data_IF_376443168670
#
_entry.id   IF_376443168670
#
_cell.length_a   1.000
_cell.length_b   1.000
_cell.length_c   1.000
_cell.angle_alpha   90.00
_cell.angle_beta   90.00
_cell.angle_gamma   90.00
#
_symmetry.space_group_name_H-M   'P 1'
#
loop_
_entity.id
_entity.type
_entity.pdbx_description
1 polymer ?
#
# COMPACT_ATOMS: atom_id res chain seq x y z
N UNK A 1 28.30 -52.95 29.39
CA UNK A 1 27.82 -54.53 29.11
C UNK A 1 26.68 -54.31 27.75
N UNK A 2 27.40 -55.00 26.99
CA UNK A 2 26.32 -55.19 25.53
C UNK A 2 26.24 -54.26 24.71
N UNK A 3 26.56 -53.93 23.37
CA UNK A 3 27.70 -54.46 22.10
C UNK A 3 26.10 -55.21 21.29
N UNK A 4 26.88 -55.05 19.88
CA UNK A 4 26.05 -55.67 18.84
C UNK A 4 24.42 -54.91 17.99
N UNK A 5 24.32 -54.93 16.68
CA UNK A 5 25.08 -54.79 15.59
C UNK A 5 24.90 -54.94 14.22
N UNK A 6 25.31 -54.40 13.58
CA UNK A 6 25.33 -54.53 11.90
C UNK A 6 23.59 -53.84 11.07
N UNK A 7 23.85 -53.55 9.99
CA UNK A 7 24.98 -53.86 8.93
C UNK A 7 24.21 -53.74 7.61
N UNK A 8 24.85 -53.05 6.42
CA UNK A 8 24.21 -53.52 5.32
C UNK A 8 23.20 -53.01 4.35
N UNK A 9 23.08 -52.64 3.63
CA UNK A 9 23.84 -52.03 1.80
C UNK A 9 23.15 -51.87 0.97
N UNK A 10 23.79 -51.45 -0.48
CA UNK A 10 23.34 -51.60 -1.40
C UNK A 10 22.43 -50.62 -2.17
N UNK A 11 22.11 -49.71 -3.31
CA UNK A 11 22.62 -49.49 -4.43
C UNK A 11 21.59 -49.63 -5.57
N UNK A 12 21.50 -48.30 -6.63
CA UNK A 12 20.90 -48.33 -7.69
C UNK A 12 19.15 -47.93 -7.37
N UNK A 13 18.76 -46.91 -8.44
CA UNK A 13 18.92 -46.70 -9.82
C UNK A 13 18.25 -45.35 -9.90
N UNK A 14 18.96 -44.90 -11.48
CA UNK A 14 18.75 -43.29 -12.19
C UNK A 14 17.23 -44.10 -12.56
N UNK A 15 16.68 -42.66 -12.64
CA UNK A 15 15.49 -42.11 -13.59
C UNK A 15 15.56 -40.58 -13.84
N UNK A 16 16.14 -40.27 -15.18
CA UNK A 16 15.58 -38.68 -15.96
C UNK A 16 14.39 -38.99 -16.08
N UNK A 17 13.85 -37.74 -15.79
CA UNK A 17 12.71 -37.43 -16.32
C UNK A 17 12.53 -35.51 -16.42
N UNK A 18 12.94 -35.33 -17.78
CA UNK A 18 13.27 -34.57 -18.37
C UNK A 18 11.97 -33.69 -18.00
N UNK A 19 12.08 -32.67 -17.90
CA UNK A 19 10.57 -31.62 -17.81
C UNK A 19 11.29 -30.69 -19.23
N UNK A 20 9.87 -30.99 -19.89
CA UNK A 20 9.74 -30.29 -21.30
C UNK A 20 9.37 -28.95 -20.86
N UNK A 21 10.27 -27.89 -21.26
CA UNK A 21 9.67 -26.22 -21.23
C UNK A 21 8.82 -26.79 -21.94
N UNK A 22 7.40 -25.79 -22.41
CA UNK A 22 6.64 -25.34 -22.96
C UNK A 22 6.84 -24.45 -22.67
N UNK A 23 7.45 -23.53 -23.81
CA UNK A 23 7.05 -22.31 -24.03
C UNK A 23 5.63 -22.41 -25.25
N UNK A 24 4.77 -20.92 -24.10
CA UNK A 24 3.57 -21.12 -24.87
C UNK A 24 3.54 -19.21 -24.98
N UNK A 25 4.37 -18.79 -26.01
CA UNK A 25 3.41 -17.40 -26.87
C UNK A 25 2.88 -16.80 -25.97
N UNK A 26 3.55 -15.86 -25.31
CA UNK A 26 3.12 -14.32 -25.08
C UNK A 26 1.26 -14.18 -26.07
N UNK A 27 0.57 -13.92 -26.00
CA UNK A 27 -0.71 -13.41 -26.59
C UNK A 27 -0.25 -12.19 -25.57
N UNK A 28 -0.61 -11.50 -27.53
CA UNK A 28 -0.91 -9.95 -27.57
C UNK A 28 -1.93 -9.27 -26.08
N UNK A 29 -1.97 -8.41 -25.48
CA UNK A 29 -2.72 -7.89 -24.63
C UNK A 29 -4.07 -6.83 -25.88
N UNK A 30 -4.85 -7.18 -25.43
CA UNK A 30 -6.08 -6.54 -26.44
C UNK A 30 -6.39 -5.34 -25.60
N UNK A 31 -5.48 -4.51 -26.52
CA UNK A 31 -5.93 -3.08 -25.53
C UNK A 31 -7.23 -2.56 -26.62
N UNK A 32 -8.14 -2.09 -25.70
CA UNK A 32 -9.43 -1.29 -25.67
C UNK A 32 -8.94 0.06 -26.40
N UNK A 33 -8.69 0.46 -27.45
CA UNK A 33 -8.66 1.86 -27.54
C UNK A 33 -10.24 2.65 -28.46
N UNK A 34 -10.65 3.72 -27.53
CA UNK A 34 -11.75 4.56 -28.10
C UNK A 34 -10.73 5.64 -28.74
N UNK A 35 -11.59 5.68 -30.43
CA UNK A 35 -11.45 6.59 -31.33
C UNK A 35 -12.24 7.60 -30.87
N UNK A 36 -11.75 8.84 -30.98
CA UNK A 36 -12.19 9.99 -31.07
C UNK A 36 -11.93 10.37 -32.23
N UNK A 37 -13.45 10.69 -32.84
CA UNK A 37 -13.68 11.46 -34.17
C UNK A 37 -14.29 12.64 -33.90
N UNK A 38 -13.28 13.55 -34.48
CA UNK A 38 -13.14 15.21 -35.06
C UNK A 38 -14.02 15.55 -35.76
N UNK A 39 -15.13 15.91 -35.52
CA UNK A 39 -16.28 16.59 -36.55
C UNK A 39 -15.75 17.97 -36.08
N UNK A 40 -15.94 18.88 -36.46
CA UNK A 40 -15.66 20.47 -36.49
C UNK A 40 -16.30 20.88 -37.68
N UNK A 41 -17.95 21.39 -37.51
CA UNK A 41 -18.28 22.13 -38.23
C UNK A 41 -18.87 23.75 -37.90
N UNK A 42 -18.68 24.43 -38.72
CA UNK A 42 -18.26 26.17 -38.30
C UNK A 42 -20.04 26.67 -37.77
N UNK A 43 -19.77 27.97 -37.53
CA UNK A 43 -20.22 29.27 -37.85
C UNK A 43 -21.43 29.45 -37.43
N UNK A 44 -21.89 30.55 -36.39
CA UNK A 44 -23.29 31.49 -36.65
C UNK A 44 -22.75 32.57 -35.45
N UNK A 45 -23.57 33.74 -35.71
CA UNK A 45 -23.08 35.20 -34.57
C UNK A 45 -24.56 35.61 -34.69
N UNK A 46 -24.35 36.75 -33.69
CA UNK A 46 -25.57 37.61 -32.82
C UNK A 46 -26.84 37.19 -33.15
N UNK A 47 -27.44 37.81 -31.76
CA UNK A 47 -27.68 39.36 -31.07
C UNK A 47 -28.54 39.73 -30.35
N UNK A 48 -28.39 40.44 -29.02
CA UNK A 48 -29.66 41.09 -28.33
C UNK A 48 -30.51 40.57 -27.11
N UNK A 49 -30.15 41.32 -25.87
CA UNK A 49 -31.17 41.83 -25.16
C UNK A 49 -32.30 41.26 -24.76
N UNK A 50 -32.40 41.33 -23.37
CA UNK A 50 -33.63 42.14 -22.23
C UNK A 50 -34.30 41.63 -21.47
N UNK A 51 -33.86 41.95 -20.16
CA UNK A 51 -34.93 42.14 -18.63
C UNK A 51 -35.62 40.29 -18.58
N UNK A 52 -36.21 40.44 -17.19
CA UNK A 52 -36.85 40.05 -16.08
C UNK A 52 -37.89 39.20 -15.87
N UNK A 53 -37.56 38.47 -15.08
CA UNK A 53 -38.29 38.24 -13.76
C UNK A 53 -38.94 36.44 -14.38
N UNK A 54 -39.32 36.00 -13.09
CA UNK A 54 -40.60 34.95 -12.66
C UNK A 54 -39.95 33.45 -12.26
N UNK A 55 -39.91 33.10 -11.29
CA UNK A 55 -39.55 31.39 -11.17
C UNK A 55 -40.42 30.38 -11.99
N UNK A 56 -39.88 28.82 -12.21
CA UNK A 56 -40.41 27.89 -11.82
C UNK A 56 -39.69 26.86 -12.30
N UNK A 57 -39.03 26.20 -11.50
CA UNK A 57 -38.66 24.38 -11.47
C UNK A 57 -38.78 23.82 -12.84
N UNK A 58 -37.65 23.01 -13.33
CA UNK A 58 -38.28 21.72 -13.79
C UNK A 58 -36.55 20.70 -13.38
N UNK A 59 -37.19 19.83 -13.14
CA UNK A 59 -36.19 18.88 -12.66
C UNK A 59 -35.29 18.73 -13.87
N UNK A 60 -34.42 17.83 -13.55
CA UNK A 60 -33.07 16.77 -14.39
C UNK A 60 -31.93 17.13 -14.54
N UNK A 61 -30.77 15.90 -14.52
CA UNK A 61 -29.63 16.29 -14.79
C UNK A 61 -28.64 15.57 -14.11
N UNK A 62 -28.49 14.14 -14.07
CA UNK A 62 -27.24 13.68 -13.50
C UNK A 62 -26.09 13.91 -14.49
N UNK A 63 -25.30 14.55 -12.91
CA UNK A 63 -24.32 14.90 -13.35
C UNK A 63 -23.08 13.51 -12.41
N UNK A 64 -23.35 12.44 -13.56
CA UNK A 64 -21.78 11.35 -13.82
C UNK A 64 -20.80 11.80 -14.06
N UNK A 65 -19.96 12.22 -12.88
CA UNK A 65 -18.72 12.44 -13.44
C UNK A 65 -17.85 11.49 -13.38
N UNK A 66 -17.42 11.30 -14.42
CA UNK A 66 -16.68 10.10 -15.00
C UNK A 66 -15.37 10.11 -13.35
N UNK A 67 -15.84 9.12 -12.46
CA UNK A 67 -14.34 9.46 -11.46
C UNK A 67 -13.73 8.42 -11.82
N UNK A 68 -12.65 8.27 -12.80
CA UNK A 68 -11.68 7.19 -13.16
C UNK A 68 -11.12 7.04 -11.48
N UNK A 69 -10.81 5.35 -11.58
CA UNK A 69 -10.59 5.16 -10.22
C UNK A 69 -8.90 6.03 -10.13
N UNK A 70 -9.52 6.68 -8.63
CA UNK A 70 -8.83 7.89 -7.90
C UNK A 70 -7.89 7.91 -7.29
N UNK A 71 -6.29 7.61 -7.55
CA UNK A 71 -5.28 6.91 -6.51
C UNK A 71 -5.46 7.97 -5.52
N UNK A 72 -5.76 7.94 -4.18
CA UNK A 72 -5.53 8.63 -3.01
C UNK A 72 -4.25 9.33 -3.32
N UNK A 73 -4.46 11.09 -3.68
CA UNK A 73 -3.61 12.18 -4.35
C UNK A 73 -3.10 12.79 -3.14
N UNK A 74 -1.93 11.68 -2.30
CA UNK A 74 -1.22 12.44 -1.73
C UNK A 74 -0.39 13.44 -2.55
N UNK A 75 -0.82 14.79 -2.48
CA UNK A 75 -0.30 15.69 -3.60
C UNK A 75 1.15 16.14 -2.97
N UNK A 76 2.19 15.13 -3.48
CA UNK A 76 3.64 15.61 -3.63
C UNK A 76 3.80 16.95 -4.16
N UNK A 77 4.63 17.52 -4.14
CA UNK A 77 5.38 18.43 -4.85
C UNK A 77 5.99 18.54 -6.19
N UNK A 78 6.13 16.95 -6.52
CA UNK A 78 6.43 16.77 -7.84
C UNK A 78 5.68 16.41 -8.82
N UNK A 79 4.76 17.90 -9.17
CA UNK A 79 3.18 18.02 -9.64
C UNK A 79 4.31 18.14 -11.66
N UNK A 80 4.68 17.52 -11.82
CA UNK A 80 5.61 17.42 -13.31
C UNK A 80 5.93 16.09 -13.56
N UNK A 81 6.24 14.92 -13.02
CA UNK A 81 6.91 14.05 -13.31
C UNK A 81 6.37 12.57 -13.44
N UNK A 82 6.12 12.55 -14.38
CA UNK A 82 5.36 10.85 -14.90
C UNK A 82 5.38 9.81 -13.99
N UNK A 83 4.79 9.27 -13.63
CA UNK A 83 4.48 8.25 -12.90
C UNK A 83 5.33 6.88 -12.49
N UNK A 84 6.07 6.83 -14.07
CA UNK A 84 6.68 5.95 -14.43
C UNK A 84 8.02 6.24 -14.54
N UNK A 85 8.27 7.78 -14.33
CA UNK A 85 10.06 8.16 -14.57
C UNK A 85 9.55 8.72 -12.82
N UNK A 86 9.09 8.28 -11.94
CA UNK A 86 9.22 8.07 -10.07
C UNK A 86 10.52 7.36 -9.72
N UNK A 87 11.53 7.52 -9.27
CA UNK A 87 12.24 6.71 -8.37
C UNK A 87 11.40 6.17 -7.25
N UNK A 88 11.75 4.77 -6.68
CA UNK A 88 11.19 3.87 -5.88
C UNK A 88 10.66 4.39 -4.70
N UNK A 89 11.78 5.56 -4.43
CA UNK A 89 11.68 6.12 -3.20
C UNK A 89 10.45 6.97 -3.47
N UNK A 90 10.57 7.50 -4.22
CA UNK A 90 8.83 8.31 -4.66
C UNK A 90 7.92 7.64 -4.73
N UNK A 91 7.99 6.21 -5.23
CA UNK A 91 6.59 5.24 -5.48
C UNK A 91 6.19 4.55 -3.90
N UNK A 92 7.24 4.78 -3.10
CA UNK A 92 6.84 4.07 -1.21
C UNK A 92 6.54 5.33 -0.44
N UNK A 93 6.82 6.50 -0.76
CA UNK A 93 6.59 7.71 -0.25
C UNK A 93 5.41 7.91 -0.25
N UNK A 94 4.32 7.25 -1.15
CA UNK A 94 2.90 7.68 -1.30
C UNK A 94 2.40 6.36 -0.46
N UNK A 95 2.84 5.44 0.40
CA UNK A 95 2.42 4.49 1.35
C UNK A 95 2.59 4.76 2.78
N UNK A 96 1.49 4.91 3.40
CA UNK A 96 1.11 5.37 4.98
C UNK A 96 1.94 3.95 5.88
N UNK A 97 3.05 4.15 6.62
CA UNK A 97 2.88 3.09 7.25
C UNK A 97 2.96 3.98 8.61
N UNK A 98 2.71 2.85 10.24
CA UNK A 98 2.56 3.54 11.61
C UNK A 98 3.64 2.84 12.22
N UNK A 99 3.99 3.56 13.47
CA UNK A 99 4.99 2.94 14.67
C UNK A 99 3.97 3.62 15.89
N UNK A 100 4.30 2.74 16.68
CA UNK A 100 3.94 2.72 18.18
C UNK A 100 4.95 3.92 18.98
N UNK A 101 4.31 5.22 19.28
CA UNK A 101 6.20 5.88 20.21
C UNK A 101 5.23 6.58 21.32
N UNK A 102 6.06 7.11 22.05
CA UNK A 102 5.59 7.79 23.23
C UNK A 102 5.21 9.44 23.22
N UNK A 103 4.54 9.83 24.09
CA UNK A 103 4.20 11.20 24.03
C UNK A 103 5.58 12.36 23.57
N UNK A 104 6.89 11.99 23.58
CA UNK A 104 7.76 12.20 22.63
C UNK A 104 8.36 12.13 21.51
N UNK A 105 7.53 11.20 20.68
CA UNK A 105 8.05 10.50 19.88
C UNK A 105 9.05 9.59 19.45
N UNK A 106 9.10 8.61 20.86
CA UNK A 106 10.36 7.18 20.92
C UNK A 106 9.57 6.38 20.63
N UNK A 107 10.38 5.23 19.78
CA UNK A 107 9.61 4.27 19.50
C UNK A 107 9.15 3.29 20.53
N UNK A 108 8.34 2.31 20.61
CA UNK A 108 8.11 1.24 21.50
C UNK A 108 8.83 0.17 21.05
N UNK A 109 9.97 -0.17 22.05
CA UNK A 109 10.57 -1.33 21.57
C UNK A 109 10.09 -2.41 21.64
N UNK A 110 10.65 -3.35 21.36
CA UNK A 110 9.88 -5.23 22.18
C UNK A 110 11.22 -6.27 22.03
N UNK A 111 10.92 -6.49 22.93
CA UNK A 111 12.27 -7.79 23.42
C UNK A 111 11.75 -8.67 22.43
N UNK A 112 11.89 -8.94 21.12
CA UNK A 112 11.72 -10.43 20.23
C UNK A 112 13.12 -11.16 20.35
N UNK A 113 14.14 -11.15 20.36
CA UNK A 113 15.18 -11.54 20.30
C UNK A 113 16.02 -11.55 21.78
N UNK A 114 16.79 -12.68 22.10
CA UNK A 114 17.16 -12.59 23.41
C UNK A 114 18.40 -11.25 23.51
N UNK A 115 19.39 -10.84 22.84
CA UNK A 115 19.88 -9.68 22.07
C UNK A 115 19.55 -8.42 21.87
N UNK A 116 17.91 -8.59 21.46
CA UNK A 116 17.96 -7.62 20.59
C UNK A 116 16.34 -6.69 21.07
N UNK A 117 16.45 -5.58 20.67
CA UNK A 117 14.92 -4.69 20.78
C UNK A 117 14.50 -4.45 19.37
N UNK A 118 13.38 -4.51 19.38
CA UNK A 118 13.02 -4.42 17.97
C UNK A 118 11.92 -3.82 17.91
N UNK A 119 12.08 -2.22 17.32
CA UNK A 119 10.44 -1.46 16.96
C UNK A 119 9.78 -1.93 16.11
N UNK A 120 8.78 -2.36 15.99
CA UNK A 120 7.79 -2.63 14.90
C UNK A 120 6.59 -1.52 14.17
N UNK A 121 7.24 -2.05 12.59
CA UNK A 121 6.37 -0.72 11.60
C UNK A 121 5.41 -1.36 11.22
N UNK A 122 3.85 -1.15 11.27
CA UNK A 122 2.69 -1.60 10.89
C UNK A 122 2.23 -1.40 9.67
N UNK A 123 1.60 -2.30 8.43
CA UNK A 123 1.36 -1.84 7.49
C UNK A 123 -0.63 -1.18 8.01
N UNK A 124 -1.05 -2.25 8.81
CA UNK A 124 -2.23 -1.70 9.39
C UNK A 124 -2.38 -0.79 10.64
N UNK A 125 -3.08 0.18 10.35
CA UNK A 125 -3.73 1.23 11.51
C UNK A 125 -4.39 0.21 12.25
N UNK A 126 -5.20 -0.70 12.51
CA UNK A 126 -5.85 -1.60 13.32
C UNK A 126 -5.02 -2.57 13.80
N UNK A 127 -4.14 -3.35 13.20
CA UNK A 127 -3.41 -3.85 14.16
C UNK A 127 -2.22 -2.59 15.42
N UNK A 128 -2.01 -2.04 14.49
CA UNK A 128 -0.69 -1.04 15.25
C UNK A 128 -2.03 -0.49 16.48
N UNK A 129 -3.15 -0.15 16.57
CA UNK A 129 -4.09 0.38 17.24
C UNK A 129 -4.34 -0.57 18.47
N UNK A 130 -4.53 -1.90 18.03
CA UNK A 130 -4.67 -3.48 19.05
C UNK A 130 -3.55 -3.16 20.41
N UNK A 131 -2.58 -3.63 18.91
CA UNK A 131 -0.94 -3.38 19.83
C UNK A 131 -0.62 -2.51 20.93
N UNK A 132 -0.86 -0.96 20.46
CA UNK A 132 -0.61 0.00 21.44
C UNK A 132 -2.06 -0.14 22.35
N UNK A 133 -2.96 -0.18 22.23
CA UNK A 133 -4.20 -0.40 23.14
C UNK A 133 -3.53 -1.72 24.49
N UNK A 134 -3.07 -2.59 24.00
CA UNK A 134 -2.58 -3.78 24.82
C UNK A 134 -1.22 -3.31 25.59
N UNK A 135 -0.25 -2.18 24.98
CA UNK A 135 0.60 -1.52 25.71
C UNK A 135 -0.08 -0.55 26.49
N UNK A 136 -1.15 -0.11 26.49
CA UNK A 136 -1.42 0.93 27.20
C UNK A 136 -2.27 0.29 28.55
N UNK A 137 -2.68 -0.94 28.46
CA UNK A 137 -3.04 -1.79 29.50
C UNK A 137 -2.24 -2.50 30.50
N UNK A 138 -0.89 -2.32 29.89
CA UNK A 138 0.21 -2.33 31.08
C UNK A 138 0.87 -1.22 31.47
N UNK A 139 1.22 -1.16 32.80
CA UNK A 139 1.87 -0.38 33.39
C UNK A 139 3.31 0.49 32.50
N UNK A 140 3.57 1.81 32.30
CA UNK A 140 4.49 2.15 31.39
C UNK A 140 4.35 2.60 30.30
N UNK A 141 3.48 2.63 29.09
CA UNK A 141 2.65 2.99 27.59
C UNK A 141 1.82 3.56 27.83
N UNK A 142 1.09 4.41 29.15
CA UNK A 142 0.18 5.30 28.97
C UNK A 142 -0.49 6.28 27.84
N UNK A 143 0.93 6.65 27.76
CA UNK A 143 1.20 8.16 26.51
C UNK A 143 1.55 7.36 25.32
N UNK A 144 1.31 6.19 25.35
CA UNK A 144 1.16 5.70 23.58
C UNK A 144 0.61 6.24 22.44
N UNK A 145 1.11 6.44 21.53
CA UNK A 145 0.35 7.29 20.17
C UNK A 145 1.05 5.97 19.12
N UNK A 146 -0.34 6.30 18.19
CA UNK A 146 0.24 6.13 16.65
C UNK A 146 0.53 7.21 16.10
N UNK A 147 2.49 6.99 15.52
CA UNK A 147 3.10 8.14 14.83
C UNK A 147 2.94 7.59 13.51
N UNK A 148 2.10 8.12 12.62
CA UNK A 148 2.16 7.82 10.96
C UNK A 148 3.87 8.35 10.29
N UNK A 149 4.09 7.08 9.49
CA UNK A 149 5.40 7.54 8.54
C UNK A 149 5.11 7.28 7.18
N UNK A 150 6.00 7.30 6.32
CA UNK A 150 5.93 6.95 4.93
C UNK A 150 6.44 5.62 4.86
N UNK A 151 6.28 4.43 3.84
CA UNK A 151 6.56 3.37 4.07
C UNK A 151 8.57 3.88 3.04
N UNK A 152 9.01 4.58 2.46
CA UNK A 152 10.17 4.97 1.98
C UNK A 152 11.09 5.12 3.41
N UNK A 153 10.98 6.30 4.21
CA UNK A 153 11.25 6.27 5.54
C UNK A 153 11.26 4.92 6.67
N UNK A 154 10.17 3.86 6.26
CA UNK A 154 10.23 2.41 6.58
C UNK A 154 11.09 1.72 6.67
N UNK A 155 11.49 1.79 5.29
CA UNK A 155 12.72 1.03 3.98
C UNK A 155 14.23 1.73 4.56
N UNK A 156 14.23 3.20 5.01
CA UNK A 156 15.38 3.19 5.31
C UNK A 156 15.82 2.65 7.07
N UNK A 157 14.84 2.99 7.71
CA UNK A 157 15.15 2.49 9.04
C UNK A 157 14.99 1.33 9.26
N UNK A 158 14.77 0.48 8.66
CA UNK A 158 14.72 -1.11 8.65
C UNK A 158 15.68 -1.49 7.60
N UNK A 159 16.48 -0.68 6.77
CA UNK A 159 18.15 -1.26 6.08
C UNK A 159 18.85 -0.47 6.96
N UNK A 160 18.77 0.19 8.28
CA UNK A 160 19.70 0.59 9.47
C UNK A 160 20.21 -0.26 9.82
N UNK A 161 22.18 -0.20 10.06
CA UNK A 161 22.41 -0.87 11.22
C UNK A 161 21.95 -0.88 12.61
N UNK A 162 21.95 -2.25 13.31
CA UNK A 162 21.68 -2.16 14.19
C UNK A 162 22.37 -0.58 15.62
N UNK A 163 21.79 -0.49 16.54
CA UNK A 163 22.23 0.51 17.47
C UNK A 163 22.25 0.40 18.46
N UNK A 164 22.80 0.99 19.43
CA UNK A 164 22.56 0.46 20.90
C UNK A 164 20.99 0.89 21.10
N UNK A 165 20.14 0.01 22.69
CA UNK A 165 18.89 0.72 22.62
C UNK A 165 18.98 1.49 23.88
N UNK A 166 20.28 1.50 24.53
CA UNK A 166 20.48 2.38 25.92
C UNK A 166 20.16 1.46 27.20
N UNK A 167 19.34 0.08 26.76
CA UNK A 167 19.26 -1.30 27.64
C UNK A 167 20.41 -2.10 27.69
N UNK A 168 20.61 -3.02 28.69
CA UNK A 168 21.23 -3.84 28.75
C UNK A 168 20.89 -4.91 29.08
N UNK A 169 21.51 -6.35 28.92
CA UNK A 169 21.03 -7.88 29.14
C UNK A 169 21.26 -7.71 30.58
N UNK A 170 20.89 -9.43 30.74
CA UNK A 170 21.68 -9.62 32.26
C UNK A 170 23.12 -9.69 32.52
N UNK A 171 24.01 -9.87 31.32
CA UNK A 171 25.07 -9.80 31.22
C UNK A 171 25.29 -8.74 31.07
N UNK A 172 24.88 -7.89 31.21
CA UNK A 172 25.54 -6.42 30.75
C UNK A 172 26.17 -5.62 29.35
N UNK A 173 25.85 -6.76 28.78
CA UNK A 173 26.34 -5.64 27.35
C UNK A 173 24.90 -4.93 26.91
N UNK A 174 25.31 -4.31 25.98
CA UNK A 174 24.30 -3.35 25.26
C UNK A 174 23.63 -3.75 24.29
N UNK A 175 22.18 -4.28 24.74
CA UNK A 175 20.97 -4.77 23.58
C UNK A 175 21.11 -3.69 22.33
N UNK A 176 20.83 -4.30 21.31
CA UNK A 176 20.87 -3.89 19.90
C UNK A 176 19.77 -3.59 18.95
N UNK A 177 19.17 -2.34 19.08
CA UNK A 177 17.95 -2.14 17.94
C UNK A 177 18.41 -1.94 17.32
N UNK A 178 16.90 -2.56 16.30
CA UNK A 178 16.63 -2.60 15.01
C UNK A 178 15.46 -2.74 14.53
N UNK A 179 14.80 -2.09 13.07
CA UNK A 179 13.51 -2.15 12.96
C UNK A 179 13.03 -3.05 11.96
N UNK A 180 11.84 -3.44 11.81
CA UNK A 180 10.98 -4.27 11.25
C UNK A 180 9.93 -4.54 11.00
N UNK A 181 9.24 -4.77 9.49
CA UNK A 181 8.05 -4.31 9.23
C UNK A 181 7.18 -5.58 9.89
N UNK A 182 6.05 -5.06 10.16
CA UNK A 182 4.92 -5.48 10.62
C UNK A 182 3.87 -5.98 9.41
N UNK A 183 3.76 -7.02 8.68
CA UNK A 183 2.26 -7.05 7.68
C UNK A 183 0.96 -6.96 8.88
N UNK A 184 0.41 -6.41 7.78
CA UNK A 184 -1.14 -6.47 7.99
C UNK A 184 -1.15 -7.95 7.88
N UNK A 185 -2.10 -8.17 9.10
CA UNK A 185 -2.21 -9.97 9.28
C UNK A 185 -3.55 -10.11 8.68
N UNK A 186 -4.53 -9.63 8.18
CA UNK A 186 -5.71 -9.89 7.60
C UNK A 186 -5.18 -9.99 6.22
N UNK A 187 -4.27 -9.18 5.42
CA UNK A 187 -3.72 -9.44 4.13
C UNK A 187 -2.99 -10.24 4.25
N UNK A 188 -2.18 -11.13 5.06
CA UNK A 188 -1.09 -12.34 5.17
C UNK A 188 -2.11 -13.32 4.74
N UNK A 189 -3.36 -13.17 5.74
CA UNK A 189 -4.85 -14.52 5.29
C UNK A 189 -5.55 -14.32 4.19
N UNK A 190 -5.52 -13.11 3.46
CA UNK A 190 -6.05 -12.94 2.39
C UNK A 190 -4.93 -13.74 1.18
N UNK A 191 -4.07 -13.22 1.63
CA UNK A 191 -2.91 -13.93 0.15
C UNK A 191 -2.64 -15.37 0.17
N UNK A 192 -2.75 -15.98 1.21
CA UNK A 192 -3.34 -17.73 2.06
C UNK A 192 -3.78 -18.19 0.62
N UNK A 193 -5.21 -17.48 1.28
CA UNK A 193 -6.13 -17.74 0.75
C UNK A 193 -6.23 -17.54 -1.24
N UNK A 194 -5.84 -16.74 -1.45
CA UNK A 194 -5.53 -16.68 -2.84
C UNK A 194 -4.69 -17.16 -4.03
N UNK A 195 -3.42 -18.15 -3.16
CA UNK A 195 -2.34 -18.76 -3.13
C UNK A 195 -2.92 -20.29 -2.92
N UNK A 196 -4.29 -20.74 -2.70
CA UNK A 196 -4.44 -21.86 -2.24
C UNK A 196 -3.64 -22.34 -0.99
N UNK A 197 -2.77 -22.03 -0.19
CA UNK A 197 -2.04 -22.61 0.91
C UNK A 197 -2.91 -22.11 2.26
N UNK A 198 -2.13 -23.60 2.88
CA UNK A 198 -2.35 -23.59 4.20
C UNK A 198 -2.28 -22.67 4.69
N UNK A 199 -2.75 -21.64 5.76
CA UNK A 199 -2.13 -20.53 6.60
C UNK A 199 -0.73 -21.20 7.25
N UNK A 200 -0.03 -20.24 7.10
CA UNK A 200 1.51 -20.34 7.73
C UNK A 200 1.89 -18.97 7.94
N UNK A 201 2.61 -18.04 8.88
CA UNK A 201 3.28 -17.09 9.50
C UNK A 201 4.32 -17.06 7.80
N UNK A 202 3.24 -16.18 6.93
CA UNK A 202 4.60 -15.14 5.55
C UNK A 202 5.22 -14.38 6.39
N UNK A 203 6.13 -14.36 6.75
CA UNK A 203 6.89 -12.79 7.13
C UNK A 203 6.78 -11.84 6.22
N UNK A 204 6.93 -11.75 4.63
CA UNK A 204 6.31 -10.90 3.44
C UNK A 204 5.29 -10.23 3.50
N UNK A 205 5.03 -8.84 3.00
CA UNK A 205 3.82 -8.03 2.95
C UNK A 205 3.54 -8.25 1.60
N UNK A 206 2.23 -9.26 1.73
CA UNK A 206 1.58 -9.06 0.24
C UNK A 206 1.11 -7.82 -0.93
N UNK A 207 1.31 -7.81 -1.71
CA UNK A 207 0.69 -7.05 -2.60
C UNK A 207 -0.43 -7.74 -3.85
N UNK A 208 -1.36 -7.15 -4.06
CA UNK A 208 -2.43 -7.96 -4.98
C UNK A 208 -2.23 -6.83 -6.51
N UNK A 209 -2.39 -7.52 -7.23
CA UNK A 209 -2.67 -7.26 -8.72
C UNK A 209 -3.44 -8.33 -9.53
N UNK A 210 -4.32 -6.88 -9.96
CA UNK A 210 -5.67 -8.02 -10.93
C UNK A 210 -5.21 -7.71 -12.35
N UNK A 211 -5.00 -8.96 -12.96
CA UNK A 211 -4.62 -8.78 -14.59
C UNK A 211 -5.62 -7.92 -15.17
N UNK A 212 -5.51 -7.24 -16.07
CA UNK A 212 -6.86 -6.61 -16.90
C UNK A 212 -7.09 -4.98 -16.03
N UNK A 213 -6.65 -4.64 -14.81
CA UNK A 213 -6.78 -3.77 -14.43
C UNK A 213 -5.36 -2.42 -14.16
N UNK A 214 -6.21 -1.46 -15.04
CA UNK A 214 -5.26 -0.31 -15.36
C UNK A 214 -5.85 1.18 -15.02
N UNK A 215 -4.92 1.80 -14.48
CA UNK A 215 -5.54 3.12 -13.68
C UNK A 215 -5.09 4.20 -14.23
N UNK A 216 -5.68 5.04 -14.69
CA UNK A 216 -5.14 6.42 -15.18
C UNK A 216 -4.60 7.70 -14.77
N UNK A 217 -3.24 8.02 -14.67
CA UNK A 217 -2.68 8.76 -13.89
C UNK A 217 -2.52 9.80 -14.53
N UNK A 218 -3.76 11.04 -14.81
CA UNK A 218 -3.07 11.92 -15.74
C UNK A 218 -3.60 11.31 -17.43
N UNK A 219 -2.10 11.02 -17.58
CA UNK A 219 -2.34 10.92 -19.50
C UNK A 219 -1.07 9.12 -19.36
N UNK A 220 -0.83 9.00 -17.93
CA UNK A 220 0.02 7.97 -17.81
C UNK A 220 -1.17 6.45 -17.60
N UNK A 221 -1.30 5.30 -18.23
CA UNK A 221 -1.72 4.17 -17.73
C UNK A 221 -0.65 3.28 -16.78
N UNK A 222 -0.88 3.36 -15.56
CA UNK A 222 0.13 2.31 -14.15
C UNK A 222 -1.04 0.80 -14.11
N UNK A 223 -0.14 0.23 -13.65
CA UNK A 223 -0.79 -0.96 -13.25
C UNK A 223 -0.73 -0.77 -11.73
N UNK A 224 -1.81 -0.88 -10.81
CA UNK A 224 -1.97 -0.86 -9.47
C UNK A 224 -1.28 -2.01 -8.76
N UNK A 225 -0.72 -1.95 -7.68
CA UNK A 225 -0.03 -3.25 -6.67
C UNK A 225 -0.98 -2.62 -5.66
N UNK A 226 -2.25 -3.54 -5.06
CA UNK A 226 -2.52 -2.97 -4.01
C UNK A 226 -2.11 -3.49 -2.76
N UNK A 227 -1.97 -2.78 -1.73
CA UNK A 227 -1.84 -3.40 -0.21
C UNK A 227 -2.61 -4.18 0.51
N UNK A 228 -4.20 -3.84 0.16
CA UNK A 228 -5.23 -5.06 0.72
C UNK A 228 -6.00 -5.21 -0.62
N UNK A 229 -6.25 -6.84 -0.30
CA UNK A 229 -7.37 -7.50 -1.26
C UNK A 229 -8.66 -6.81 -1.43
N UNK A 230 -9.26 -6.02 -0.32
CA UNK A 230 -10.24 -5.02 -0.43
C UNK A 230 -10.39 -3.95 -1.65
N UNK A 231 -9.56 -3.04 -1.21
CA UNK A 231 -9.46 -2.11 -2.34
C UNK A 231 -9.16 -2.37 -3.66
N UNK A 232 -8.61 -3.72 -4.00
CA UNK A 232 -8.55 -4.28 -5.28
C UNK A 232 -9.77 -4.58 -5.99
N UNK A 233 -10.90 -6.11 -5.12
CA UNK A 233 -12.10 -5.99 -5.14
C UNK A 233 -12.58 -4.68 -5.76
N UNK A 234 -12.95 -3.80 -4.56
CA UNK A 234 -13.80 -2.68 -4.52
C UNK A 234 -13.62 -1.72 -6.13
N UNK A 235 -12.23 -1.65 -6.63
CA UNK A 235 -11.72 -0.91 -8.07
C UNK A 235 -12.11 -1.66 -8.88
N UNK A 236 -11.93 -3.00 -8.46
CA UNK A 236 -12.23 -4.15 -9.70
C UNK A 236 -14.23 -4.05 -9.90
N UNK A 237 -14.84 -4.05 -9.51
CA UNK A 237 -16.19 -4.11 -9.31
C UNK A 237 -17.00 -2.66 -9.77
N UNK A 238 -15.76 -1.44 -9.57
CA UNK A 238 -16.13 -0.44 -9.96
C UNK A 238 -15.76 -0.19 -11.79
N UNK A 239 -14.70 -0.98 -11.79
CA UNK A 239 -14.43 -1.03 -13.24
C UNK A 239 -15.37 -1.93 -14.42
N UNK A 240 -16.32 -3.00 -13.73
CA UNK A 240 -17.01 -3.42 -13.89
C UNK A 240 -18.36 -2.96 -14.23
N UNK A 241 -18.57 -1.81 -13.64
CA UNK A 241 -19.68 -0.96 -13.52
C UNK A 241 -20.02 -0.83 -14.84
N UNK A 242 -18.82 -0.06 -15.32
CA UNK A 242 -18.33 0.71 -16.34
C UNK A 242 -18.13 0.12 -17.59
N UNK A 243 -17.36 -1.54 -17.29
CA UNK A 243 -17.27 -2.02 -18.54
C UNK A 243 -17.55 -3.56 -18.07
N UNK A 244 -19.24 -4.08 -18.40
CA UNK A 244 -20.04 -5.39 -17.87
C UNK A 244 -19.40 -6.87 -19.11
N UNK A 245 -18.35 -6.21 -20.47
CA UNK A 245 -17.42 -7.55 -20.67
C UNK A 245 -16.46 -7.88 -19.56
N UNK A 246 -16.70 -7.34 -18.12
CA UNK A 246 -15.05 -7.97 -17.47
C UNK A 246 -15.70 -8.88 -16.56
N UNK A 247 -14.81 -9.95 -16.45
CA UNK A 247 -15.58 -11.04 -15.26
C UNK A 247 -15.58 -10.51 -14.20
N UNK A 248 -16.96 -11.25 -13.87
CA UNK A 248 -17.57 -10.67 -12.15
C UNK A 248 -16.22 -10.71 -11.47
N UNK A 249 -15.30 -11.86 -11.33
CA UNK A 249 -14.28 -11.66 -10.33
C UNK A 249 -13.08 -11.22 -11.22
N UNK A 250 -11.86 -10.60 -10.57
CA UNK A 250 -10.51 -10.47 -11.10
C UNK A 250 -9.98 -11.68 -10.62
N UNK A 251 -8.82 -11.96 -11.89
CA UNK A 251 -7.79 -12.60 -11.73
C UNK A 251 -6.82 -12.03 -10.72
N UNK A 252 -6.44 -12.26 -9.51
CA UNK A 252 -5.89 -11.75 -8.82
C UNK A 252 -4.63 -12.67 -8.66
N UNK A 253 -3.41 -12.26 -9.07
CA UNK A 253 -1.78 -12.85 -8.28
C UNK A 253 -1.32 -11.59 -6.92
N UNK A 254 -0.60 -12.34 -6.21
CA UNK A 254 -0.20 -12.11 -5.35
C UNK A 254 1.73 -11.82 -5.38
N UNK A 255 2.09 -10.74 -4.75
CA UNK A 255 3.76 -10.40 -4.84
C UNK A 255 3.89 -10.23 -3.27
N UNK A 256 5.37 -10.29 -3.09
CA UNK A 256 5.99 -9.94 -1.99
C UNK A 256 6.43 -8.78 -2.44
N UNK A 257 6.33 -7.82 -1.58
CA UNK A 257 6.47 -6.02 -1.31
C UNK A 257 8.60 -6.30 -1.79
N UNK A 258 9.06 -7.54 -0.67
CA UNK A 258 10.32 -7.02 -0.59
C UNK A 258 10.91 -7.41 -2.28
N UNK A 259 10.34 -8.56 -2.38
CA UNK A 259 11.09 -8.95 -4.15
C UNK A 259 10.76 -8.08 -4.82
N UNK A 260 9.07 -7.09 -4.70
CA UNK A 260 9.33 -6.25 -5.81
C UNK A 260 10.27 -4.89 -5.95
N UNK A 261 10.42 -4.53 -4.11
CA UNK A 261 10.89 -3.40 -4.18
C UNK A 261 12.64 -3.69 -4.57
N UNK A 262 13.30 -5.05 -4.32
CA UNK A 262 14.39 -5.63 -4.95
C UNK A 262 14.75 -5.35 -6.10
N UNK A 263 13.42 -5.70 -6.92
CA UNK A 263 13.47 -5.62 -8.73
C UNK A 263 13.54 -4.87 -9.12
N UNK A 264 12.61 -3.21 -8.08
CA UNK A 264 12.92 -1.95 -9.16
C UNK A 264 13.68 -1.35 -8.23
N UNK A 265 14.37 -1.38 -7.45
CA UNK A 265 16.20 -1.29 -7.32
C UNK A 265 16.86 -1.80 -8.51
N UNK A 266 16.59 -2.76 -8.71
CA UNK A 266 17.33 -3.21 -9.55
C UNK A 266 17.11 -2.67 -11.35
N UNK A 267 16.41 -1.89 -11.34
CA UNK A 267 15.91 -1.30 -12.39
C UNK A 267 15.10 -2.17 -13.20
N UNK A 268 14.10 -3.30 -12.93
CA UNK A 268 13.30 -3.81 -13.66
C UNK A 268 12.46 -3.13 -14.45
N UNK A 269 12.39 -2.79 -16.05
CA UNK A 269 11.91 -3.00 -17.10
C UNK A 269 10.50 -2.89 -17.02
N UNK A 270 10.01 -3.62 -16.75
CA UNK A 270 8.81 -4.64 -16.52
C UNK A 270 8.20 -3.60 -15.34
N UNK A 271 8.46 -3.23 -14.27
CA UNK A 271 7.76 -2.38 -13.12
C UNK A 271 8.06 -1.08 -13.33
N UNK A 272 8.17 -0.38 -13.96
CA UNK A 272 8.17 1.03 -14.44
C UNK A 272 6.92 1.34 -14.28
N UNK A 273 5.85 0.78 -15.35
CA UNK A 273 4.60 1.27 -15.54
C UNK A 273 3.73 1.23 -13.93
N UNK A 274 4.25 0.00 -13.03
CA UNK A 274 3.93 -0.34 -11.75
C UNK A 274 3.72 0.89 -10.49
N UNK A 275 2.44 0.78 -9.74
CA UNK A 275 2.18 1.56 -8.83
C UNK A 275 1.99 1.01 -8.02
N UNK A 276 2.25 1.24 -6.53
CA UNK A 276 1.48 0.81 -4.79
C UNK A 276 0.56 2.29 -5.19
N UNK A 277 -0.24 0.87 -4.57
CA UNK A 277 -2.48 1.32 -4.27
C UNK A 277 -2.18 1.37 -2.40
N UNK A 278 -1.74 2.57 -1.70
CA UNK A 278 -1.78 2.47 0.08
C UNK A 278 -2.94 2.30 0.02
N UNK A 279 -3.21 1.48 1.37
CA UNK A 279 -4.31 1.26 1.85
C UNK A 279 -5.50 2.52 2.10
N UNK A 280 -6.70 1.80 1.80
CA UNK A 280 -7.39 3.69 1.56
C UNK A 280 -8.02 3.65 3.21
N UNK A 281 -8.17 2.80 4.00
CA UNK A 281 -8.14 2.89 5.55
C UNK A 281 -6.82 4.04 6.12
N UNK A 282 -5.57 3.30 5.60
CA UNK A 282 -4.34 4.23 6.36
C UNK A 282 -4.75 5.51 5.73
N UNK A 283 -4.77 6.21 4.21
CA UNK A 283 -5.30 7.54 4.04
C UNK A 283 -6.36 8.08 4.64
N UNK A 284 -7.27 7.29 4.79
CA UNK A 284 -8.25 8.35 5.02
C UNK A 284 -7.72 8.43 7.20
N UNK A 285 -6.94 7.33 7.92
CA UNK A 285 -6.83 7.68 8.75
C UNK A 285 -5.50 9.51 9.20
N UNK A 286 -4.50 9.10 7.67
CA UNK A 286 -4.05 10.24 7.46
C UNK A 286 -4.79 11.68 7.29
N UNK A 287 -5.36 11.60 6.61
CA UNK A 287 -6.30 12.77 6.54
C UNK A 287 -7.05 13.56 7.84
N UNK A 288 -7.87 12.52 8.56
CA UNK A 288 -8.57 13.14 9.76
C UNK A 288 -7.20 13.97 10.92
N UNK A 289 -6.34 12.91 10.63
CA UNK A 289 -5.22 13.56 11.70
C UNK A 289 -4.61 14.74 11.16
N UNK A 290 -4.37 15.40 9.68
CA UNK A 290 -4.42 16.75 9.14
C UNK A 290 -5.31 17.85 9.55
N UNK A 291 -6.52 16.95 9.60
CA UNK A 291 -7.65 17.86 9.36
C UNK A 291 -7.76 18.19 11.58
N UNK A 292 -7.50 17.11 12.67
CA UNK A 292 -7.46 17.64 14.00
C UNK A 292 -6.14 18.53 14.26
N UNK A 293 -5.34 18.56 13.47
CA UNK A 293 -4.64 18.98 13.53
C UNK A 293 -4.38 20.63 12.91
N UNK A 294 -4.91 21.16 11.97
CA UNK A 294 -5.29 22.24 11.74
C UNK A 294 -6.79 22.67 12.21
N UNK A 295 -7.84 22.14 12.91
CA UNK A 295 -8.75 22.56 14.03
C UNK A 295 -8.41 23.34 15.11
N UNK A 296 -7.31 22.39 15.58
CA UNK A 296 -6.70 22.98 16.68
C UNK A 296 -5.82 24.64 16.35
N UNK A 297 -5.62 25.01 15.25
CA UNK A 297 -4.76 25.89 15.25
C UNK A 297 -5.84 26.97 14.52
N UNK A 298 -6.98 26.91 14.24
CA UNK A 298 -8.33 27.93 14.14
C UNK A 298 -9.02 28.41 15.14
N UNK A 299 -9.11 27.97 16.36
CA UNK A 299 -9.14 28.19 17.90
C UNK A 299 -8.97 29.26 18.44
N UNK A 300 -7.80 30.05 18.05
CA UNK A 300 -7.05 31.10 18.60
C UNK A 300 -7.06 32.31 17.26
N UNK A 301 -8.25 32.68 17.02
CA UNK A 301 -8.47 34.15 16.51
C UNK A 301 -8.76 34.65 17.76
N UNK A 302 -7.89 35.55 18.65
CA UNK A 302 -8.37 36.70 19.54
C UNK A 302 -9.09 37.44 18.90
N UNK A 303 -9.91 38.21 19.76
CA UNK A 303 -11.34 39.02 19.50
C UNK A 303 -10.98 39.90 20.52
N UNK A 304 -9.45 41.02 20.71
CA UNK A 304 -9.22 42.02 20.72
C UNK A 304 -8.34 42.68 20.46
N UNK A 305 -9.34 43.51 19.50
CA UNK A 305 -8.52 44.84 18.84
C UNK A 305 -10.21 45.59 18.18
N UNK A 306 -11.04 46.14 18.94
CA UNK A 306 -11.24 47.33 18.16
C UNK A 306 -11.81 48.60 18.95
N UNK A 307 -11.08 49.04 19.18
CA UNK A 307 -11.05 50.50 20.36
C UNK A 307 -12.23 51.14 19.03
#
# INVERSE_FOLDING_TARGET
>A
MSAFVGGIGGISDGRSGGVRVCSRSLGRPTVVRMSEDGGHGKTGRRILAGLLGGAVALLGGSAGTNELLRFPQVESALAGTLYKNKSIVGKLAQVPVFLITSAGGQPYLATLEESRQVGLIFFSIEDATKVMEQMKMNAGAEEARIFPLTLDKAMEMVKAKPTPSGLKSQGGQDLMMVFRLYPDTAQVKNAGSVLGRRQGASNTIPLFVARGLVVRKGREEVQPMFFTKEDLESNWNRLRSENPKLPRRPNIEVYSLQDIVEKMENGDEALRGWGFYPPSRSVSFMEEQKEKKSGKTRMHINPLLSD
#
